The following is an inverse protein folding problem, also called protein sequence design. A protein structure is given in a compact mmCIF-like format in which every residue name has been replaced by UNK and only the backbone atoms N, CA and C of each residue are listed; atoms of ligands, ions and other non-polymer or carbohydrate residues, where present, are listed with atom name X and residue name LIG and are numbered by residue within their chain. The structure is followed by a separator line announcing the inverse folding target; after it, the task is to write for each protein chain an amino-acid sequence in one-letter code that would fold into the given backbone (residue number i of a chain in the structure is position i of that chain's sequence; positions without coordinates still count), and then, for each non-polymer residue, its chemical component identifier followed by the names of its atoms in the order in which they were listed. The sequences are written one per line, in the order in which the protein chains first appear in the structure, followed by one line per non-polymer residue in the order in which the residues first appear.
data_IF_745219731819
#
_entry.id   IF_745219731819
#
_cell.length_a   1.000
_cell.length_b   1.000
_cell.length_c   1.000
_cell.angle_alpha   90.00
_cell.angle_beta   90.00
_cell.angle_gamma   90.00
#
_symmetry.space_group_name_H-M   'P 1'
#
loop_
_entity.id
_entity.type
_entity.pdbx_description
1 polymer ?
#
# COMPACT_ATOMS: atom_id res chain seq x y z
N UNK A 1 -39.67 -42.65 -49.52
CA UNK A 1 -38.69 -41.31 -50.51
C UNK A 1 -39.32 -39.86 -49.77
N UNK A 2 -38.32 -39.34 -49.16
CA UNK A 2 -37.08 -39.35 -48.66
C UNK A 2 -37.30 -38.18 -47.63
N UNK A 3 -36.56 -38.66 -46.58
CA UNK A 3 -36.19 -37.57 -45.48
C UNK A 3 -34.86 -36.69 -45.54
N UNK A 4 -35.67 -35.52 -45.58
CA UNK A 4 -34.60 -34.87 -45.16
C UNK A 4 -34.11 -34.04 -43.78
N UNK A 5 -32.89 -34.73 -43.82
CA UNK A 5 -31.92 -34.29 -42.64
C UNK A 5 -31.74 -32.78 -42.74
N UNK A 6 -31.76 -31.97 -41.66
CA UNK A 6 -31.18 -30.77 -41.75
C UNK A 6 -30.23 -30.84 -41.04
N UNK A 7 -29.16 -30.88 -41.45
CA UNK A 7 -27.54 -30.46 -40.64
C UNK A 7 -27.76 -29.72 -39.52
N UNK A 8 -27.13 -29.33 -38.30
CA UNK A 8 -26.86 -27.94 -37.62
C UNK A 8 -26.00 -27.62 -38.34
N UNK A 9 -25.72 -26.54 -38.68
CA UNK A 9 -24.57 -25.29 -39.28
C UNK A 9 -23.68 -25.69 -37.87
N UNK A 10 -22.47 -26.20 -38.20
CA UNK A 10 -21.47 -26.02 -38.02
C UNK A 10 -20.58 -24.82 -37.27
N UNK A 11 -20.38 -24.43 -36.65
CA UNK A 11 -19.63 -22.83 -36.54
C UNK A 11 -18.31 -22.99 -36.66
N UNK A 12 -18.02 -23.33 -37.60
CA UNK A 12 -16.10 -23.31 -38.02
C UNK A 12 -15.73 -21.60 -37.40
N UNK A 13 -15.41 -21.76 -36.07
CA UNK A 13 -14.30 -20.91 -35.68
C UNK A 13 -13.10 -20.66 -36.47
N UNK A 14 -13.30 -19.59 -37.44
CA UNK A 14 -11.48 -19.68 -38.47
C UNK A 14 -10.71 -19.34 -37.02
N UNK A 15 -9.78 -19.57 -37.44
CA UNK A 15 -8.46 -19.36 -36.61
C UNK A 15 -8.28 -17.92 -36.05
N UNK A 16 -8.87 -16.98 -37.23
CA UNK A 16 -8.51 -16.05 -36.50
C UNK A 16 -9.43 -15.57 -34.85
N UNK A 17 -11.04 -15.86 -35.25
CA UNK A 17 -11.79 -15.75 -34.65
C UNK A 17 -11.52 -16.45 -33.16
N UNK A 18 -10.54 -17.41 -33.38
CA UNK A 18 -10.05 -18.45 -32.15
C UNK A 18 -8.57 -17.94 -31.84
N UNK A 19 -7.98 -16.90 -32.24
CA UNK A 19 -7.19 -16.12 -31.49
C UNK A 19 -7.72 -14.81 -30.75
N UNK A 20 -8.84 -14.24 -31.17
CA UNK A 20 -9.38 -12.98 -30.53
C UNK A 20 -10.13 -13.80 -29.37
N UNK A 21 -10.23 -14.45 -29.66
CA UNK A 21 -11.34 -15.21 -28.23
C UNK A 21 -10.12 -15.74 -27.44
N UNK A 22 -8.94 -16.33 -27.17
CA UNK A 22 -7.48 -16.60 -26.42
C UNK A 22 -7.37 -14.71 -25.74
N UNK A 23 -7.55 -13.85 -26.66
CA UNK A 23 -6.73 -12.25 -26.33
C UNK A 23 -7.98 -12.18 -25.38
N UNK A 24 -8.91 -11.86 -25.76
CA UNK A 24 -9.97 -11.33 -24.82
C UNK A 24 -10.49 -12.44 -23.82
N UNK A 25 -9.91 -13.60 -23.10
CA UNK A 25 -10.32 -14.34 -22.30
C UNK A 25 -9.20 -14.09 -21.58
N UNK A 26 -8.11 -14.01 -21.89
CA UNK A 26 -6.68 -13.54 -21.21
C UNK A 26 -6.83 -12.27 -20.38
N UNK A 27 -7.66 -11.08 -21.76
CA UNK A 27 -7.57 -9.34 -21.00
C UNK A 27 -8.73 -9.65 -20.05
N UNK A 28 -9.41 -10.43 -19.75
CA UNK A 28 -10.67 -10.24 -19.43
C UNK A 28 -10.57 -11.14 -17.73
N UNK A 29 -9.22 -11.98 -17.62
CA UNK A 29 -8.50 -12.82 -17.12
C UNK A 29 -7.49 -11.87 -16.15
N UNK A 30 -6.68 -10.68 -16.97
CA UNK A 30 -6.26 -9.79 -16.34
C UNK A 30 -6.60 -8.86 -15.92
N UNK A 31 -7.78 -8.11 -16.18
CA UNK A 31 -8.58 -7.30 -15.57
C UNK A 31 -9.22 -7.67 -14.07
N UNK A 32 -9.64 -9.36 -14.21
CA UNK A 32 -10.25 -9.68 -13.07
C UNK A 32 -9.31 -9.95 -11.87
N UNK A 33 -7.95 -10.38 -12.47
CA UNK A 33 -6.60 -10.49 -11.03
C UNK A 33 -6.47 -9.22 -10.48
N UNK A 34 -6.56 -7.85 -11.51
CA UNK A 34 -6.34 -6.60 -11.19
C UNK A 34 -7.16 -6.03 -10.20
N UNK A 35 -8.52 -6.33 -10.29
CA UNK A 35 -9.52 -5.90 -9.49
C UNK A 35 -9.47 -6.82 -8.16
N UNK A 36 -8.99 -7.92 -7.82
CA UNK A 36 -9.12 -8.96 -7.07
C UNK A 36 -8.03 -8.58 -5.96
N UNK A 37 -6.83 -8.68 -6.80
CA UNK A 37 -5.97 -7.76 -5.76
C UNK A 37 -6.18 -7.00 -5.07
N UNK A 38 -6.56 -5.53 -6.06
CA UNK A 38 -6.90 -4.13 -5.68
C UNK A 38 -8.04 -4.41 -3.95
N UNK A 39 -8.45 -5.29 -3.83
CA UNK A 39 -9.39 -5.36 -2.72
C UNK A 39 -8.68 -6.69 -1.61
N UNK A 40 -7.57 -6.95 -2.31
CA UNK A 40 -6.53 -8.02 -0.82
C UNK A 40 -5.70 -7.53 -0.58
N UNK A 41 -6.28 -6.68 1.29
CA UNK A 41 -5.94 -6.46 2.37
C UNK A 41 -4.91 -7.45 2.96
N UNK A 42 -3.66 -7.50 2.12
CA UNK A 42 -2.44 -8.42 2.98
C UNK A 42 -2.44 -9.01 4.65
N UNK A 43 -2.90 -9.80 4.75
CA UNK A 43 -2.74 -10.16 6.23
C UNK A 43 -1.93 -10.10 6.67
N UNK A 44 -0.30 -10.00 5.94
CA UNK A 44 0.90 -9.83 6.41
C UNK A 44 0.91 -8.32 6.96
N UNK A 45 0.02 -7.12 6.30
CA UNK A 45 0.26 -5.73 7.25
C UNK A 45 -0.40 -5.62 8.25
N UNK A 46 -1.39 -5.99 8.18
CA UNK A 46 -2.45 -6.34 9.42
C UNK A 46 -1.49 -7.06 10.46
N UNK A 47 -0.77 -8.08 10.81
CA UNK A 47 0.32 -8.85 11.40
C UNK A 47 1.10 -8.14 11.46
N UNK A 48 2.10 -7.25 10.60
CA UNK A 48 3.56 -6.79 11.02
C UNK A 48 2.41 -5.14 11.71
N UNK A 49 1.78 -5.03 11.58
CA UNK A 49 1.43 -3.53 12.48
C UNK A 49 1.05 -4.02 13.80
N UNK A 50 0.60 -5.62 14.21
CA UNK A 50 -0.06 -5.89 15.52
C UNK A 50 1.38 -6.16 16.28
N UNK A 51 2.77 -6.86 15.42
CA UNK A 51 3.57 -6.70 15.57
C UNK A 51 4.64 -5.46 16.25
N UNK A 52 4.28 -4.42 15.55
CA UNK A 52 4.80 -3.41 16.03
C UNK A 52 3.97 -2.78 17.26
N UNK A 53 3.05 -2.77 17.95
CA UNK A 53 2.13 -2.51 19.23
C UNK A 53 2.75 -3.38 19.74
N UNK A 54 3.03 -4.25 19.43
CA UNK A 54 3.80 -5.24 20.59
C UNK A 54 5.36 -5.08 20.77
N UNK A 55 5.58 -3.81 20.29
CA UNK A 55 7.27 -3.53 20.59
C UNK A 55 7.96 -4.57 19.60
N UNK A 56 7.69 -5.54 18.68
CA UNK A 56 8.46 -6.66 17.92
C UNK A 56 8.55 -6.32 16.29
N UNK A 57 9.82 -5.10 16.62
CA UNK A 57 9.42 -4.81 14.88
C UNK A 57 10.49 -5.54 13.78
N UNK A 58 11.50 -6.52 14.61
CA UNK A 58 12.11 -7.16 13.17
C UNK A 58 10.86 -8.52 13.34
N UNK A 59 9.67 -8.96 13.59
CA UNK A 59 8.94 -9.49 13.38
C UNK A 59 8.43 -8.98 12.15
N UNK A 60 8.13 -7.80 12.29
CA UNK A 60 6.90 -6.81 11.84
C UNK A 60 7.69 -6.59 9.91
N UNK A 61 9.48 -6.60 10.95
CA UNK A 61 9.73 -6.34 9.05
C UNK A 61 10.33 -8.09 8.14
N UNK A 62 10.08 -8.50 9.01
CA UNK A 62 9.95 -10.12 8.54
C UNK A 62 8.72 -10.68 7.27
N UNK A 63 7.75 -10.02 8.22
CA UNK A 63 6.18 -10.33 7.86
C UNK A 63 6.52 -9.31 6.53
N UNK A 64 6.83 -7.72 6.55
CA UNK A 64 7.04 -6.87 5.80
C UNK A 64 7.82 -7.43 4.27
N UNK A 65 8.70 -8.50 4.68
CA UNK A 65 9.75 -8.14 3.08
C UNK A 65 8.81 -9.44 2.63
N UNK A 66 8.70 -10.38 3.27
CA UNK A 66 7.78 -11.67 2.62
C UNK A 66 6.96 -11.65 1.33
N UNK A 67 6.46 -9.90 1.71
CA UNK A 67 5.21 -9.68 0.62
C UNK A 67 5.54 -8.42 -0.41
N UNK A 68 6.90 -8.21 -0.60
CA UNK A 68 7.32 -7.29 -1.43
C UNK A 68 7.02 -7.22 -2.65
N UNK A 69 6.62 -8.52 -3.20
CA UNK A 69 6.10 -9.44 -4.11
C UNK A 69 4.69 -9.39 -4.96
N UNK A 70 3.94 -9.56 -3.54
CA UNK A 70 2.70 -9.22 -4.01
C UNK A 70 1.90 -8.09 -3.35
N UNK A 71 2.65 -6.55 -3.18
CA UNK A 71 2.34 -5.56 -3.18
C UNK A 71 2.76 -4.22 -4.56
N UNK A 72 1.80 -4.62 -4.97
CA UNK A 72 2.14 -3.79 -6.64
C UNK A 72 0.63 -2.58 -6.70
N UNK A 73 -0.02 -2.86 -5.65
CA UNK A 73 -0.98 -1.19 -6.20
C UNK A 73 -0.21 -0.04 -4.80
N UNK A 74 -0.22 0.94 -5.29
CA UNK A 74 0.74 2.35 -4.87
C UNK A 74 -0.02 2.38 -2.98
N UNK A 75 -1.24 1.94 -3.06
CA UNK A 75 -1.95 1.75 -1.28
C UNK A 75 -1.25 1.31 -0.88
N UNK A 76 -1.24 -0.20 -0.99
CA UNK A 76 -0.57 -1.42 -0.24
C UNK A 76 0.82 -0.83 -0.21
N UNK A 77 1.69 -0.48 -1.11
CA UNK A 77 2.71 0.09 -1.35
C UNK A 77 2.94 1.10 -0.06
N UNK A 78 2.63 1.77 -0.17
CA UNK A 78 2.75 3.13 0.93
C UNK A 78 2.62 2.40 2.16
N UNK A 79 1.31 1.84 2.24
CA UNK A 79 1.03 1.17 3.83
C UNK A 79 2.09 0.40 4.45
N UNK A 80 2.85 -0.50 3.14
CA UNK A 80 4.18 -1.16 3.41
C UNK A 80 5.05 -0.63 3.74
N UNK A 81 5.34 0.36 3.26
CA UNK A 81 6.50 1.26 3.91
C UNK A 81 6.53 1.99 5.00
N UNK A 82 5.22 2.52 5.39
CA UNK A 82 5.06 3.03 6.91
C UNK A 82 4.98 2.64 7.57
N UNK A 83 4.76 1.24 7.66
CA UNK A 83 5.30 0.00 8.74
C UNK A 83 6.60 0.08 8.68
N UNK A 84 7.34 -0.32 7.46
CA UNK A 84 8.90 -0.34 7.57
C UNK A 84 9.63 0.73 8.19
N UNK A 85 9.16 2.10 7.91
CA UNK A 85 9.22 3.38 8.37
C UNK A 85 9.17 2.97 10.01
N UNK A 86 8.27 2.86 10.60
CA UNK A 86 7.50 2.70 11.86
C UNK A 86 8.64 1.66 12.51
N UNK A 87 8.87 0.59 11.96
CA UNK A 87 9.24 -0.47 12.36
C UNK A 87 11.11 -0.41 12.74
N UNK A 88 11.94 0.33 11.57
CA UNK A 88 13.15 1.13 11.97
C UNK A 88 13.49 1.90 12.91
N UNK A 89 12.15 2.80 13.16
CA UNK A 89 12.07 4.30 14.20
C UNK A 89 11.83 3.13 15.71
N UNK A 90 11.13 2.49 15.59
CA UNK A 90 11.18 1.71 16.71
C UNK A 90 12.42 0.87 17.21
N UNK A 91 13.75 0.29 16.40
CA UNK A 91 14.92 0.18 16.51
C UNK A 91 16.31 1.41 16.36
N UNK A 92 15.61 2.43 16.90
CA UNK A 92 16.41 3.97 16.73
C UNK A 92 17.43 3.90 15.56
N UNK A 93 16.81 2.94 14.54
CA UNK A 93 17.74 3.20 13.23
C UNK A 93 17.01 4.01 12.41
N UNK A 94 17.48 5.48 12.34
CA UNK A 94 16.37 6.85 11.81
C UNK A 94 17.13 7.15 10.31
N UNK A 95 18.27 6.59 10.09
CA UNK A 95 18.54 6.81 9.18
C UNK A 95 18.48 6.10 7.90
N UNK A 96 17.88 4.61 8.43
CA UNK A 96 17.79 3.50 7.84
C UNK A 96 16.16 3.55 7.23
N UNK A 97 14.92 4.32 8.66
CA UNK A 97 13.75 4.49 8.06
C UNK A 97 13.43 5.67 7.21
N UNK A 98 13.97 6.74 7.35
CA UNK A 98 13.95 7.57 6.32
C UNK A 98 13.31 7.23 5.20
N UNK A 99 13.70 6.50 3.97
CA UNK A 99 13.69 6.03 2.65
C UNK A 99 11.98 5.33 2.75
N UNK A 100 12.04 4.88 3.19
CA UNK A 100 10.71 4.21 3.36
C UNK A 100 9.21 5.17 3.64
N UNK A 101 9.66 6.27 4.76
CA UNK A 101 8.99 6.97 5.53
C UNK A 101 8.50 8.24 4.18
N UNK A 102 9.84 8.75 3.29
CA UNK A 102 9.23 9.30 2.19
C UNK A 102 8.86 8.14 0.86
N UNK A 103 9.18 7.23 1.08
CA UNK A 103 8.07 6.05 -0.41
C UNK A 103 7.00 6.33 0.43
N UNK A 104 6.54 5.96 1.33
CA UNK A 104 4.97 6.13 2.01
C UNK A 104 4.06 7.33 1.85
N UNK A 105 4.70 8.44 2.26
CA UNK A 105 4.33 9.95 1.32
C UNK A 105 4.18 10.21 0.10
N UNK A 106 4.86 9.91 -0.59
CA UNK A 106 5.18 9.93 -1.95
C UNK A 106 3.98 8.93 -2.41
N UNK A 107 3.49 7.23 -2.03
CA UNK A 107 2.85 6.70 -2.91
C UNK A 107 1.26 6.95 -1.98
N UNK A 108 1.13 7.50 -1.19
CA UNK A 108 -0.21 7.54 0.19
C UNK A 108 -1.12 7.99 -0.98
N UNK A 109 -2.37 7.34 -0.85
CA UNK A 109 -3.58 8.12 -1.36
C UNK A 109 -3.83 9.47 -0.31
N UNK A 110 -4.79 10.30 -0.67
CA UNK A 110 -5.31 11.29 0.26
C UNK A 110 -5.76 11.10 1.76
N UNK A 111 -6.28 9.38 1.57
CA UNK A 111 -7.31 9.08 2.77
C UNK A 111 -6.42 8.83 4.25
N UNK A 112 -5.23 8.29 3.64
CA UNK A 112 -4.10 7.92 4.43
C UNK A 112 -3.13 8.55 4.61
N UNK A 113 -3.12 9.39 3.65
CA UNK A 113 -1.68 10.46 3.94
C UNK A 113 -1.52 11.63 4.80
N UNK A 114 -2.05 11.67 6.35
CA UNK A 114 -1.94 12.08 7.29
C UNK A 114 -1.44 11.32 8.05
N UNK A 115 -1.15 9.73 8.57
CA UNK A 115 -0.37 8.77 9.04
C UNK A 115 1.01 8.62 8.26
N UNK A 116 0.96 8.73 7.53
CA UNK A 116 2.40 8.73 6.79
C UNK A 116 3.31 10.00 6.84
N UNK A 117 2.43 11.06 7.05
CA UNK A 117 3.10 12.79 6.98
C UNK A 117 3.14 12.66 8.84
N UNK A 118 2.31 11.72 9.87
CA UNK A 118 2.76 12.05 11.15
C UNK A 118 3.80 11.01 11.16
N UNK A 119 3.97 9.46 10.52
CA UNK A 119 5.44 9.18 10.69
C UNK A 119 6.57 9.62 10.49
N UNK A 120 6.78 10.00 9.35
CA UNK A 120 7.35 11.18 8.79
C UNK A 120 8.07 12.70 9.33
N UNK A 121 6.87 13.15 10.39
CA UNK A 121 7.35 14.05 10.94
C UNK A 121 7.70 13.53 12.44
N UNK A 122 7.30 12.27 13.14
CA UNK A 122 8.17 11.96 14.10
C UNK A 122 9.25 11.15 13.85
N UNK A 123 10.08 10.37 12.43
CA UNK A 123 10.91 10.42 12.35
C UNK A 123 11.98 11.51 12.23
N UNK A 124 11.68 12.78 11.51
CA UNK A 124 12.23 13.66 11.17
C UNK A 124 12.50 14.59 13.33
N UNK A 125 11.39 14.65 13.76
CA UNK A 125 11.82 15.15 14.88
C UNK A 125 12.85 14.54 15.98
N UNK A 126 13.05 12.64 15.64
CA UNK A 126 14.08 12.05 15.91
C UNK A 126 15.23 12.50 15.37
N UNK A 127 15.62 13.11 14.46
CA UNK A 127 16.60 13.54 13.74
C UNK A 127 16.91 14.90 13.82
N UNK A 128 15.88 15.20 15.26
CA UNK A 128 16.64 17.04 15.27
C UNK A 128 15.91 17.86 14.21
N UNK A 129 15.50 17.27 13.02
CA UNK A 129 14.76 18.45 12.14
C UNK A 129 12.80 19.16 12.68
N UNK A 130 13.64 20.03 13.43
CA UNK A 130 12.53 20.59 13.72
C UNK A 130 10.98 20.93 12.80
N UNK A 131 11.66 22.13 12.25
CA UNK A 131 10.93 22.88 11.11
C UNK A 131 10.29 21.88 10.04
N UNK A 132 11.22 20.62 9.85
CA UNK A 132 10.21 19.77 8.84
C UNK A 132 9.53 18.85 9.65
N UNK A 133 9.64 18.56 10.67
CA UNK A 133 8.51 18.22 11.67
C UNK A 133 7.15 18.64 11.77
N UNK A 134 7.79 19.62 12.15
CA UNK A 134 6.25 20.53 12.24
C UNK A 134 5.68 20.85 10.95
N UNK A 135 6.17 20.88 9.91
CA UNK A 135 5.37 20.75 8.36
C UNK A 135 4.57 19.66 8.02
N UNK A 136 5.14 18.71 8.36
CA UNK A 136 4.42 16.97 8.11
C UNK A 136 3.58 16.98 9.32
N UNK A 137 3.78 17.26 10.57
CA UNK A 137 2.73 17.45 11.45
C UNK A 137 1.65 18.30 11.17
N UNK A 138 1.50 19.62 10.61
CA UNK A 138 0.60 20.61 10.32
C UNK A 138 0.09 20.40 8.98
N UNK A 139 0.40 19.77 8.40
CA UNK A 139 -0.16 19.13 7.07
C UNK A 139 -0.97 18.03 7.74
N UNK A 140 -0.62 16.60 8.46
CA UNK A 140 -1.48 15.86 8.87
C UNK A 140 -2.69 15.93 10.05
N UNK A 141 -2.36 17.30 10.58
CA UNK A 141 -3.61 17.66 11.48
C UNK A 141 -4.54 18.67 10.52
N UNK A 142 -4.25 18.76 9.60
CA UNK A 142 -5.23 19.59 8.51
C UNK A 142 -5.86 18.32 7.38
N UNK A 143 -5.07 17.69 7.32
CA UNK A 143 -5.51 15.87 6.43
C UNK A 143 -6.99 15.49 7.45
N UNK A 144 -6.07 15.27 8.51
CA UNK A 144 -7.61 14.55 9.95
C UNK A 144 -7.39 15.47 10.75
N UNK A 145 -8.13 16.63 10.98
CA UNK A 145 -8.36 17.38 12.17
C UNK A 145 -8.69 16.44 13.37
N UNK A 146 -9.32 15.50 13.06
CA UNK A 146 -9.37 14.34 14.20
C UNK A 146 -8.79 13.67 15.44
N UNK A 147 -7.63 13.60 14.63
CA UNK A 147 -6.17 12.90 14.67
C UNK A 147 -5.68 13.56 16.06
N UNK A 148 -5.73 12.99 17.20
CA UNK A 148 -4.83 13.39 18.80
C UNK A 148 -3.60 13.46 18.50
N UNK A 149 -2.76 12.37 17.94
CA UNK A 149 -1.75 11.97 17.61
C UNK A 149 -0.90 12.87 16.74
N UNK A 150 -1.20 13.42 15.76
CA UNK A 150 -0.79 14.78 14.85
C UNK A 150 -0.98 15.71 15.24
N UNK A 151 -1.78 16.24 16.07
CA UNK A 151 -2.21 17.35 16.92
C UNK A 151 -0.94 17.79 17.87
N UNK A 152 -1.01 16.29 18.80
CA UNK A 152 -0.26 16.51 19.76
C UNK A 152 1.92 16.15 19.62
N UNK A 153 1.98 15.64 18.34
CA UNK A 153 3.17 15.65 17.54
C UNK A 153 3.47 17.57 17.00
N UNK A 154 2.11 17.72 16.63
CA UNK A 154 2.66 19.50 15.91
C UNK A 154 3.21 20.52 16.76
N UNK A 155 2.25 20.41 18.35
CA UNK A 155 2.70 20.89 19.89
C UNK A 155 3.81 20.38 19.92
N UNK A 156 4.10 19.46 19.81
CA UNK A 156 5.69 18.96 20.03
C UNK A 156 6.47 19.41 19.47
N UNK A 157 6.55 19.67 17.95
CA UNK A 157 7.55 20.12 17.51
C UNK A 157 7.75 21.53 17.91
N UNK A 158 6.35 22.17 17.43
CA UNK A 158 6.68 23.82 18.20
C UNK A 158 7.36 23.78 19.22
N UNK A 159 7.51 22.89 20.40
CA UNK A 159 8.21 23.23 21.41
C UNK A 159 10.01 23.31 21.85
N UNK A 160 10.54 23.17 19.98
CA UNK A 160 11.66 22.81 19.65
C UNK A 160 12.33 24.37 18.87
#
# INVERSE_FOLDING_TARGET
MTTQHLLPARLALTAGGLVLAIALTVCMSMAAHADVLSHYEPKSLARAEKALERGKPDLALKLLHRQRAIVRDDKHLARSQSLTCRAYMQKGEYETAEPACNTAVARGNEANLWRHLNNRGALRLAQGRYSEAEADFRRAALLNPASRAARHNLQLAKSF
#
